data_IF_591357968480
#
_entry.id   IF_591357968480
#
_cell.length_a   1.000
_cell.length_b   1.000
_cell.length_c   1.000
_cell.angle_alpha   90.00
_cell.angle_beta   90.00
_cell.angle_gamma   90.00
#
_symmetry.space_group_name_H-M   'P 1'
#
loop_
_entity.id
_entity.type
_entity.pdbx_description
1 polymer ?
#
# COMPACT_ATOMS: atom_id res chain seq x y z
N UNK A 1 47.80 5.99 -22.17
CA UNK A 1 46.70 5.23 -21.36
C UNK A 1 45.45 5.26 -21.95
N UNK A 2 44.61 4.63 -22.59
CA UNK A 2 43.68 4.21 -23.45
C UNK A 2 42.34 4.75 -22.72
N UNK A 3 41.97 5.89 -23.90
CA UNK A 3 40.18 6.09 -23.54
C UNK A 3 39.23 4.79 -23.73
N UNK A 4 38.80 3.87 -23.49
CA UNK A 4 38.05 3.21 -23.72
C UNK A 4 36.72 4.15 -23.45
N UNK A 5 36.10 4.61 -24.30
CA UNK A 5 34.59 4.63 -24.81
C UNK A 5 34.15 3.68 -24.19
N UNK A 6 33.81 3.73 -23.00
CA UNK A 6 32.33 2.64 -22.73
C UNK A 6 31.45 3.69 -22.80
N UNK A 7 30.56 3.66 -24.21
CA UNK A 7 29.03 4.33 -23.58
C UNK A 7 28.65 3.66 -22.30
N UNK A 8 28.07 4.66 -21.64
CA UNK A 8 27.26 4.36 -20.37
C UNK A 8 25.98 3.86 -20.70
N UNK A 9 25.35 2.70 -20.46
CA UNK A 9 24.35 2.23 -20.58
C UNK A 9 23.67 3.23 -20.23
N UNK A 10 22.09 3.26 -21.18
CA UNK A 10 21.07 4.08 -20.46
C UNK A 10 20.10 3.99 -19.33
N UNK A 11 19.66 4.40 -18.97
CA UNK A 11 18.76 3.96 -17.94
C UNK A 11 17.59 2.85 -17.90
N UNK A 12 17.13 2.52 -19.03
CA UNK A 12 16.34 1.36 -19.23
C UNK A 12 17.06 0.19 -19.21
N UNK A 13 18.65 0.32 -19.55
CA UNK A 13 19.57 -0.81 -19.70
C UNK A 13 19.86 -1.47 -18.69
N UNK A 14 20.16 -0.10 -17.47
CA UNK A 14 20.92 -0.39 -16.20
C UNK A 14 19.22 -1.13 -15.09
N UNK A 15 18.66 -0.62 -15.49
CA UNK A 15 17.36 -1.49 -15.04
C UNK A 15 16.74 -2.67 -15.52
N UNK A 16 16.96 -3.05 -16.75
CA UNK A 16 17.08 -4.29 -17.39
C UNK A 16 18.11 -5.14 -16.31
N UNK A 17 18.91 -5.05 -15.81
CA UNK A 17 20.64 -5.54 -15.71
C UNK A 17 20.18 -5.87 -13.89
N UNK A 18 19.55 -4.51 -13.41
CA UNK A 18 19.46 -4.89 -11.78
C UNK A 18 18.32 -4.23 -11.09
N UNK A 19 17.63 -3.34 -11.47
CA UNK A 19 16.27 -3.12 -11.32
C UNK A 19 16.42 -1.83 -10.83
N UNK A 20 17.84 -1.02 -11.20
CA UNK A 20 18.10 0.35 -10.56
C UNK A 20 18.51 1.49 -11.71
N UNK A 21 18.28 2.76 -11.25
CA UNK A 21 17.32 3.10 -10.41
C UNK A 21 16.00 3.40 -10.30
N UNK A 22 15.32 3.48 -9.43
CA UNK A 22 14.04 3.80 -9.26
C UNK A 22 13.91 5.25 -9.43
N UNK A 23 12.57 5.75 -9.93
CA UNK A 23 11.85 6.80 -10.27
C UNK A 23 11.40 7.39 -9.38
N UNK A 24 11.70 8.92 -9.44
CA UNK A 24 10.33 9.73 -8.73
C UNK A 24 9.95 11.01 -9.83
N UNK A 25 8.87 11.47 -9.17
CA UNK A 25 7.97 12.56 -10.12
C UNK A 25 8.11 13.63 -9.43
N UNK A 26 8.61 14.40 -8.74
CA UNK A 26 8.74 15.85 -7.59
C UNK A 26 7.70 16.98 -7.84
N UNK A 27 7.83 16.76 -9.50
CA UNK A 27 6.46 17.84 -10.13
C UNK A 27 4.87 17.33 -9.67
N UNK A 28 5.23 15.77 -9.85
CA UNK A 28 3.58 14.85 -9.68
C UNK A 28 3.56 15.50 -8.15
N UNK A 29 4.51 14.75 -7.21
CA UNK A 29 4.61 14.85 -5.88
C UNK A 29 3.94 16.02 -5.50
N UNK A 30 4.85 17.41 -5.66
CA UNK A 30 4.32 18.62 -5.22
C UNK A 30 2.81 19.25 -5.44
N UNK A 31 2.44 18.68 -7.10
CA UNK A 31 1.14 19.30 -7.72
C UNK A 31 -0.02 18.81 -7.12
N UNK A 32 -0.24 17.53 -6.41
CA UNK A 32 -1.19 16.93 -6.71
C UNK A 32 -1.46 15.59 -5.29
N UNK A 33 -2.83 15.55 -5.01
CA UNK A 33 -3.34 15.01 -3.97
C UNK A 33 -3.99 13.48 -4.59
N UNK A 34 -5.27 13.32 -5.04
CA UNK A 34 -5.45 12.38 -5.83
C UNK A 34 -5.57 12.95 -7.22
N UNK A 35 -5.13 12.22 -8.36
CA UNK A 35 -4.99 12.21 -9.75
C UNK A 35 -6.70 11.74 -10.07
N UNK A 36 -7.39 12.57 -11.28
CA UNK A 36 -8.24 11.75 -11.88
C UNK A 36 -8.28 12.31 -13.33
N UNK A 37 -8.46 11.28 -14.04
CA UNK A 37 -8.38 11.57 -15.45
C UNK A 37 -10.04 12.80 -15.67
N UNK A 38 -9.18 14.01 -16.40
CA UNK A 38 -10.56 14.75 -17.05
C UNK A 38 -11.46 13.97 -17.69
N UNK A 39 -12.56 14.72 -17.31
CA UNK A 39 -13.95 13.87 -18.05
C UNK A 39 -13.68 13.10 -19.26
N UNK A 40 -14.14 11.81 -19.46
CA UNK A 40 -14.30 10.84 -20.20
C UNK A 40 -15.05 11.39 -22.02
N UNK A 41 -15.57 12.64 -21.79
CA UNK A 41 -16.23 13.54 -22.86
C UNK A 41 -15.88 14.33 -23.56
N UNK A 42 -14.70 15.13 -23.68
CA UNK A 42 -13.99 16.15 -24.65
C UNK A 42 -12.66 16.62 -24.51
N UNK A 43 -11.83 16.14 -23.54
CA UNK A 43 -10.96 16.41 -23.94
C UNK A 43 -9.95 15.12 -24.74
N UNK A 44 -9.13 15.76 -25.96
CA UNK A 44 -8.79 14.85 -26.63
C UNK A 44 -7.30 14.67 -26.18
N UNK A 45 -6.70 14.37 -25.54
CA UNK A 45 -5.83 13.97 -24.45
C UNK A 45 -5.91 13.78 -23.15
N UNK A 46 -5.72 12.52 -22.68
CA UNK A 46 -5.78 12.27 -21.11
C UNK A 46 -5.01 13.22 -20.35
N UNK A 47 -5.71 13.91 -19.46
CA UNK A 47 -5.42 15.17 -18.74
C UNK A 47 -5.87 14.87 -17.34
N UNK A 48 -4.30 14.96 -16.39
CA UNK A 48 -4.42 14.38 -15.55
C UNK A 48 -4.75 15.79 -14.69
N UNK A 49 -5.88 15.67 -13.96
CA UNK A 49 -6.09 16.64 -13.31
C UNK A 49 -6.54 16.06 -11.36
N UNK A 50 -6.13 17.08 -10.64
CA UNK A 50 -6.32 17.23 -8.98
C UNK A 50 -8.07 16.80 -8.36
N UNK A 51 -7.48 15.61 -8.25
CA UNK A 51 -9.34 15.35 -8.20
C UNK A 51 -9.52 15.74 -6.63
N UNK A 52 -8.88 16.32 -5.98
CA UNK A 52 -8.23 17.33 -4.86
C UNK A 52 -8.33 18.16 -4.49
N UNK A 53 -8.62 19.21 -4.31
CA UNK A 53 -7.87 21.10 -4.06
C UNK A 53 -6.47 21.11 -3.22
N UNK A 54 -5.87 19.78 -3.01
CA UNK A 54 -5.09 20.18 -1.66
C UNK A 54 -3.43 19.20 -3.00
N UNK A 55 -2.80 19.83 -2.67
CA UNK A 55 -1.15 19.56 -3.22
C UNK A 55 -0.30 19.54 -2.07
N UNK A 56 0.76 19.01 -2.35
CA UNK A 56 2.06 18.71 -1.25
C UNK A 56 2.67 20.38 -1.16
N UNK A 57 1.79 20.89 -0.68
CA UNK A 57 2.29 22.63 -0.16
C UNK A 57 0.74 23.51 0.03
N UNK A 58 0.34 23.45 0.80
CA UNK A 58 -1.00 24.76 0.90
C UNK A 58 -2.29 24.19 0.65
N UNK A 59 -3.09 24.24 1.91
CA UNK A 59 -4.20 25.22 1.52
C UNK A 59 -4.16 26.45 0.57
N UNK A 60 -4.51 26.30 -0.43
CA UNK A 60 -4.28 27.48 -1.39
C UNK A 60 -3.32 28.43 -1.70
N UNK A 61 -1.99 28.49 -1.79
CA UNK A 61 -1.52 29.51 -2.01
C UNK A 61 0.39 29.39 -2.11
N UNK A 62 1.00 28.61 -1.23
CA UNK A 62 2.47 27.85 -1.22
C UNK A 62 2.76 26.53 -1.49
N UNK A 63 3.08 26.23 -2.36
CA UNK A 63 3.34 24.90 -3.19
C UNK A 63 4.77 24.59 -2.95
N UNK A 64 5.29 23.66 -2.15
CA UNK A 64 6.55 23.37 -1.69
C UNK A 64 7.29 23.26 -2.95
N UNK A 65 8.80 23.70 -3.31
CA UNK A 65 9.14 23.58 -3.88
C UNK A 65 9.74 22.11 -4.60
N UNK A 66 9.85 21.55 -6.00
CA UNK A 66 10.31 20.42 -5.98
C UNK A 66 11.67 20.07 -5.60
N UNK A 67 12.46 20.59 -5.45
CA UNK A 67 13.60 20.44 -4.71
C UNK A 67 13.34 19.97 -2.79
N UNK A 68 12.59 20.11 -2.56
CA UNK A 68 12.10 20.35 -1.19
C UNK A 68 11.10 18.73 -0.35
N UNK A 69 10.85 18.28 -1.99
CA UNK A 69 10.40 17.17 -1.39
C UNK A 69 10.98 15.28 -1.86
N UNK A 70 10.71 14.43 -1.28
CA UNK A 70 11.24 13.37 -1.50
C UNK A 70 10.19 11.99 -1.33
N UNK A 71 10.13 11.00 -0.91
CA UNK A 71 9.26 10.18 -0.32
C UNK A 71 10.41 9.18 0.85
N UNK A 72 9.42 7.85 1.42
CA UNK A 72 10.53 7.16 2.31
C UNK A 72 11.15 6.12 0.78
N UNK A 73 11.50 5.75 1.70
CA UNK A 73 12.56 4.22 1.06
C UNK A 73 11.56 3.51 0.16
N UNK A 74 10.26 3.23 0.65
CA UNK A 74 9.18 2.56 -0.11
C UNK A 74 8.54 3.07 -1.24
N UNK A 75 8.83 5.14 -1.33
CA UNK A 75 7.55 5.86 -2.25
C UNK A 75 6.42 5.90 -1.98
N UNK A 76 6.15 5.05 -1.30
CA UNK A 76 4.51 5.12 -1.03
C UNK A 76 4.31 6.86 -0.64
N UNK A 77 4.93 7.51 0.37
CA UNK A 77 4.54 8.67 0.53
C UNK A 77 5.51 9.57 0.21
N UNK A 78 4.40 10.76 -0.71
CA UNK A 78 5.03 11.91 -0.70
C UNK A 78 5.78 12.68 1.17
N UNK A 79 7.02 12.81 0.90
CA UNK A 79 7.38 13.24 2.44
C UNK A 79 8.47 14.99 2.42
N UNK A 80 8.07 15.68 3.34
CA UNK A 80 9.11 17.04 3.09
C UNK A 80 10.48 16.36 4.22
N UNK A 81 11.21 17.12 3.88
CA UNK A 81 12.58 17.00 4.69
C UNK A 81 12.33 16.90 6.33
N UNK A 82 12.89 15.36 6.52
CA UNK A 82 12.30 15.84 8.26
C UNK A 82 11.16 15.00 8.15
N UNK A 83 10.49 14.71 7.45
CA UNK A 83 8.80 14.44 8.04
C UNK A 83 8.78 12.76 7.57
N UNK A 84 8.04 12.26 9.00
CA UNK A 84 8.23 10.81 9.34
C UNK A 84 6.74 10.05 8.33
N UNK A 85 7.16 9.28 8.15
CA UNK A 85 5.85 8.22 7.51
C UNK A 85 4.77 7.58 8.73
N UNK A 86 3.68 7.73 8.52
CA UNK A 86 2.63 7.30 9.51
C UNK A 86 1.46 6.69 8.61
N UNK A 87 1.50 5.11 8.90
CA UNK A 87 0.34 4.45 8.31
C UNK A 87 0.03 3.42 8.82
N UNK A 88 -1.21 3.07 8.36
CA UNK A 88 -2.23 1.97 8.81
C UNK A 88 -2.62 1.34 7.97
N UNK A 89 -2.99 -0.15 7.78
CA UNK A 89 -3.12 -0.37 6.71
C UNK A 89 -4.65 -1.63 6.96
N UNK A 90 -5.22 -1.42 5.77
CA UNK A 90 -6.65 -2.08 5.77
C UNK A 90 -6.94 -3.23 4.30
N UNK A 91 -7.74 -3.79 4.81
CA UNK A 91 -7.74 -4.95 4.05
C UNK A 91 -9.06 -5.16 3.23
N UNK A 92 -9.34 -4.98 2.39
CA UNK A 92 -10.88 -4.49 1.62
C UNK A 92 -11.31 -6.42 0.96
N UNK A 93 -10.09 -6.76 0.66
CA UNK A 93 -10.81 -8.51 0.29
C UNK A 93 -11.37 -9.25 1.49
N UNK A 94 -10.70 -8.94 2.76
CA UNK A 94 -10.95 -9.36 3.80
C UNK A 94 -12.77 -9.00 4.63
N UNK A 95 -13.13 -7.90 4.20
CA UNK A 95 -14.62 -7.48 4.41
C UNK A 95 -15.61 -8.36 3.46
N UNK A 96 -14.97 -8.77 2.29
CA UNK A 96 -15.76 -9.42 1.36
C UNK A 96 -16.07 -11.28 1.59
N UNK A 97 -14.95 -11.67 2.42
CA UNK A 97 -14.86 -12.83 2.97
C UNK A 97 -15.62 -13.15 4.24
N UNK A 98 -15.83 -12.21 4.65
CA UNK A 98 -16.01 -12.16 6.38
C UNK A 98 -17.76 -11.96 6.08
N UNK A 99 -17.77 -10.97 4.77
CA UNK A 99 -19.44 -10.71 4.37
C UNK A 99 -20.21 -12.24 3.60
N UNK A 100 -19.39 -12.93 3.25
CA UNK A 100 -20.00 -13.68 2.63
C UNK A 100 -20.27 -13.75 1.25
N UNK A 101 -19.33 -12.73 0.83
CA UNK A 101 -19.73 -11.80 -0.31
C UNK A 101 -20.70 -11.04 -0.93
N UNK A 102 -21.14 -10.76 0.52
CA UNK A 102 -21.83 -9.37 -0.07
C UNK A 102 -21.46 -8.14 0.30
N UNK A 103 -21.49 -8.06 -0.83
CA UNK A 103 -20.66 -6.40 -1.24
C UNK A 103 -21.18 -5.10 -0.50
N UNK A 104 -22.42 -5.27 -0.05
CA UNK A 104 -23.20 -4.09 0.38
C UNK A 104 -23.10 -4.19 1.96
N UNK A 105 -23.21 -5.43 2.44
CA UNK A 105 -22.44 -5.41 4.06
C UNK A 105 -20.82 -5.33 4.22
N UNK A 106 -20.41 -5.71 3.33
CA UNK A 106 -18.65 -5.98 3.13
C UNK A 106 -18.16 -4.07 2.99
N UNK A 107 -18.55 -3.60 2.31
CA UNK A 107 -18.36 -1.95 1.91
C UNK A 107 -18.70 -1.21 3.12
N UNK A 108 -20.29 -1.65 3.60
CA UNK A 108 -20.36 -1.03 5.33
C UNK A 108 -19.47 -1.25 6.29
N UNK A 109 -19.16 -2.39 6.21
CA UNK A 109 -17.84 -3.11 7.40
C UNK A 109 -16.80 -2.49 7.12
N UNK A 110 -16.33 -2.25 5.75
CA UNK A 110 -14.94 -1.42 5.43
C UNK A 110 -14.91 0.30 6.16
N UNK A 111 -15.99 0.78 5.44
CA UNK A 111 -16.19 2.40 6.34
C UNK A 111 -15.66 2.11 7.64
N UNK A 112 -16.74 1.63 8.31
CA UNK A 112 -16.40 1.57 9.68
C UNK A 112 -14.84 1.48 10.28
N UNK A 113 -14.36 0.22 9.32
CA UNK A 113 -13.01 -0.14 9.58
C UNK A 113 -11.86 1.60 9.09
N UNK A 114 -12.39 2.33 7.82
CA UNK A 114 -11.26 3.31 7.68
C UNK A 114 -11.71 4.33 8.44
N UNK A 115 -12.51 4.49 9.53
CA UNK A 115 -13.42 5.44 10.39
C UNK A 115 -12.13 5.16 11.80
N UNK A 116 -11.98 3.69 12.20
CA UNK A 116 -11.14 3.24 12.92
C UNK A 116 -9.74 3.07 12.66
N UNK A 117 -9.02 3.15 11.59
CA UNK A 117 -7.66 3.07 10.84
C UNK A 117 -7.13 4.82 11.38
N UNK A 118 -8.02 5.69 10.77
CA UNK A 118 -7.82 7.03 10.75
C UNK A 118 -7.99 7.90 11.91
N UNK A 119 -8.83 6.87 12.95
CA UNK A 119 -8.62 7.44 14.62
C UNK A 119 -7.16 7.17 15.02
N UNK A 120 -6.79 5.81 14.46
CA UNK A 120 -5.25 5.35 15.32
C UNK A 120 -4.39 6.07 14.62
N UNK A 121 -4.16 6.30 13.35
CA UNK A 121 -3.05 7.32 12.02
C UNK A 121 -3.11 8.49 13.19
N UNK A 122 -4.31 8.73 13.33
CA UNK A 122 -4.68 10.43 13.33
C UNK A 122 -3.75 10.97 14.83
N UNK A 123 -3.99 9.74 16.21
CA UNK A 123 -3.43 9.35 17.39
C UNK A 123 -2.39 9.42 17.41
N UNK A 124 -1.51 8.64 16.76
CA UNK A 124 -0.05 8.41 16.71
C UNK A 124 0.21 9.89 15.88
N UNK A 125 0.22 10.66 15.26
CA UNK A 125 -0.01 12.06 14.85
C UNK A 125 0.13 12.95 15.85
N UNK A 126 -0.30 12.60 16.73
CA UNK A 126 -0.96 14.04 17.64
C UNK A 126 0.68 13.71 19.16
N UNK A 127 1.62 12.83 18.96
CA UNK A 127 2.29 12.38 19.76
C UNK A 127 3.67 13.49 19.20
N UNK A 128 4.48 14.08 20.41
CA UNK A 128 5.48 14.72 20.63
C UNK A 128 6.65 13.96 20.04
N UNK A 129 7.26 14.30 19.41
CA UNK A 129 8.61 13.60 18.52
C UNK A 129 9.82 14.52 19.26
N UNK A 130 10.91 13.80 19.49
CA UNK A 130 12.05 14.20 20.06
C UNK A 130 13.07 14.80 19.95
N UNK A 131 12.57 14.64 18.33
CA UNK A 131 13.57 15.51 17.13
C UNK A 131 12.42 16.53 16.74
N UNK A 132 13.20 18.24 17.17
CA UNK A 132 12.95 19.04 16.75
C UNK A 132 12.18 19.71 15.64
N UNK A 133 13.39 19.43 14.35
CA UNK A 133 13.06 19.35 12.60
C UNK A 133 11.55 18.30 12.61
N UNK A 134 11.90 17.02 12.54
CA UNK A 134 10.51 16.44 12.72
C UNK A 134 9.66 17.16 13.15
N UNK A 135 9.29 17.11 14.51
CA UNK A 135 8.22 17.50 15.47
C UNK A 135 7.47 18.81 14.57
N UNK A 136 8.25 19.89 14.09
CA UNK A 136 7.92 20.85 13.54
C UNK A 136 6.89 20.46 12.00
N UNK A 137 7.54 19.33 11.11
CA UNK A 137 7.10 19.15 10.07
C UNK A 137 5.73 18.11 10.52
N UNK A 138 5.48 16.95 11.45
CA UNK A 138 4.43 16.39 11.97
C UNK A 138 3.25 17.66 12.39
N UNK A 139 3.73 18.40 13.78
CA UNK A 139 2.97 19.89 13.91
C UNK A 139 2.12 20.39 12.38
N UNK A 140 3.25 20.71 11.51
CA UNK A 140 2.56 21.35 10.03
C UNK A 140 1.39 20.24 9.78
N UNK A 141 1.67 19.32 9.28
CA UNK A 141 1.42 18.59 8.45
C UNK A 141 0.15 17.32 8.61
N UNK A 142 0.58 16.67 9.97
CA UNK A 142 -0.59 15.77 10.45
C UNK A 142 -0.27 14.38 9.87
N UNK A 143 0.62 14.60 8.63
CA UNK A 143 0.27 13.77 7.47
C UNK A 143 0.18 12.22 8.00
N UNK A 144 -0.73 11.41 7.26
CA UNK A 144 -1.18 10.02 7.50
C UNK A 144 -1.34 9.27 6.22
N UNK A 145 -1.39 7.84 6.39
CA UNK A 145 -1.45 6.54 5.45
C UNK A 145 -2.20 5.70 5.50
N UNK A 146 -3.43 6.22 5.33
CA UNK A 146 -4.47 4.63 5.48
C UNK A 146 -4.49 4.22 3.94
N UNK A 147 -3.91 2.82 4.47
CA UNK A 147 -2.76 2.33 3.08
C UNK A 147 -3.71 0.69 2.99
N UNK A 148 -3.99 0.41 1.84
CA UNK A 148 -4.53 -0.48 1.24
C UNK A 148 -3.54 -1.78 0.33
N UNK A 149 -4.41 -3.05 1.51
CA UNK A 149 -3.49 -4.49 0.34
C UNK A 149 -4.68 -5.10 0.77
N UNK A 150 -4.31 -6.22 -0.29
CA UNK A 150 -5.17 -7.31 -0.99
C UNK A 150 -6.08 -6.48 -2.33
N UNK A 151 -5.31 -5.97 -2.79
CA UNK A 151 -6.33 -5.30 -4.02
C UNK A 151 -6.51 -6.27 -5.11
N UNK A 152 -5.51 -7.08 -5.74
CA UNK A 152 -5.78 -8.08 -6.64
C UNK A 152 -6.91 -9.24 -5.95
N UNK A 153 -6.88 -9.51 -4.88
CA UNK A 153 -7.46 -10.68 -4.29
C UNK A 153 -8.75 -10.02 -4.57
N UNK A 154 -9.00 -8.49 -4.02
CA UNK A 154 -10.51 -7.75 -3.73
C UNK A 154 -10.62 -7.93 -5.59
N UNK A 155 -9.94 -7.23 -6.62
CA UNK A 155 -10.39 -7.37 -7.89
C UNK A 155 -10.93 -8.98 -8.29
N UNK A 156 -10.04 -9.67 -8.17
CA UNK A 156 -10.36 -10.84 -8.39
C UNK A 156 -11.05 -11.42 -8.06
N UNK A 157 -11.90 -11.24 -6.92
CA UNK A 157 -12.49 -12.17 -5.90
C UNK A 157 -14.04 -12.21 -7.19
N UNK A 158 -14.62 -13.45 -7.47
CA UNK A 158 -15.49 -13.93 -8.28
C UNK A 158 -17.02 -13.66 -7.95
N UNK A 159 -17.21 -12.50 -6.95
CA UNK A 159 -18.51 -11.69 -7.05
C UNK A 159 -18.86 -11.32 -7.95
N UNK A 160 -19.93 -11.60 -8.82
CA UNK A 160 -20.35 -11.06 -10.37
C UNK A 160 -19.81 -11.44 -11.71
N UNK A 161 -20.66 -12.83 -12.25
CA UNK A 161 -20.48 -12.91 -13.35
C UNK A 161 -19.43 -14.01 -14.04
N UNK A 162 -18.31 -13.95 -13.16
CA UNK A 162 -17.56 -14.90 -13.83
C UNK A 162 -16.45 -13.74 -13.89
N UNK A 163 -16.39 -12.87 -14.17
CA UNK A 163 -14.89 -11.36 -13.94
C UNK A 163 -14.43 -10.88 -13.00
N UNK A 164 -15.12 -11.48 -11.84
CA UNK A 164 -14.56 -10.86 -10.56
C UNK A 164 -15.12 -9.15 -10.01
N UNK A 165 -15.21 -9.09 -8.72
CA UNK A 165 -15.51 -7.42 -8.60
C UNK A 165 -15.33 -6.16 -9.40
N UNK A 166 -13.95 -6.30 -9.93
CA UNK A 166 -13.65 -5.65 -10.62
C UNK A 166 -13.09 -4.36 -10.38
N UNK A 167 -12.24 -3.40 -11.34
CA UNK A 167 -11.85 -2.57 -11.34
C UNK A 167 -12.87 -1.36 -10.39
N UNK A 168 -14.05 -1.05 -11.32
CA UNK A 168 -15.15 -0.40 -11.07
C UNK A 168 -15.65 -0.34 -9.94
N UNK A 169 -16.12 -1.67 -8.95
CA UNK A 169 -15.95 -1.65 -7.56
C UNK A 169 -15.42 -1.09 -6.70
N UNK A 170 -13.86 -1.80 -6.80
CA UNK A 170 -12.85 -1.17 -6.12
C UNK A 170 -12.88 0.46 -6.36
N UNK A 171 -12.85 1.18 -7.67
CA UNK A 171 -12.71 2.45 -7.42
C UNK A 171 -13.72 3.31 -7.10
N UNK A 172 -15.48 2.63 -6.37
CA UNK A 172 -16.48 3.01 -6.25
C UNK A 172 -16.42 3.05 -4.45
N UNK A 173 -15.49 2.00 -3.86
CA UNK A 173 -15.08 1.73 -2.64
C UNK A 173 -13.95 3.05 -2.31
N UNK A 174 -12.71 3.12 -3.01
CA UNK A 174 -11.70 4.35 -2.95
C UNK A 174 -12.21 5.33 -3.05
N UNK A 175 -13.61 5.97 -3.57
CA UNK A 175 -14.10 7.82 -3.77
C UNK A 175 -14.98 7.48 -2.63
N UNK A 176 -15.81 6.41 -2.24
CA UNK A 176 -16.32 6.57 -0.60
C UNK A 176 -15.91 6.32 0.06
N UNK A 177 -14.78 5.27 0.36
CA UNK A 177 -13.34 5.56 1.20
C UNK A 177 -13.00 6.88 1.77
N UNK A 178 -12.28 7.62 0.51
CA UNK A 178 -11.58 8.83 0.28
C UNK A 178 -12.54 9.87 0.81
N UNK A 179 -13.76 9.86 0.90
CA UNK A 179 -14.78 10.63 1.33
C UNK A 179 -15.11 10.50 2.77
N UNK A 180 -15.05 9.40 3.17
CA UNK A 180 -15.17 8.90 4.72
C UNK A 180 -13.80 9.19 5.65
N UNK A 181 -12.78 9.27 4.66
CA UNK A 181 -11.33 9.62 5.66
C UNK A 181 -11.64 10.93 5.64
N UNK A 182 -11.88 11.53 4.95
CA UNK A 182 -11.67 13.40 5.05
C UNK A 182 -12.74 13.92 5.73
N UNK A 183 -14.44 13.46 5.53
CA UNK A 183 -14.65 13.35 6.92
C UNK A 183 -13.94 13.49 8.12
N UNK A 184 -14.06 12.28 8.33
CA UNK A 184 -13.56 11.84 9.90
C UNK A 184 -12.61 12.80 10.47
N UNK A 185 -11.07 12.94 9.13
CA UNK A 185 -10.31 13.89 9.44
C UNK A 185 -10.76 15.05 10.39
N UNK A 186 -11.63 16.16 9.21
CA UNK A 186 -11.72 17.26 9.58
C UNK A 186 -12.48 17.54 11.19
N UNK A 187 -13.50 16.04 11.40
CA UNK A 187 -14.14 16.01 12.26
C UNK A 187 -13.47 15.95 13.35
N UNK A 188 -12.41 15.23 12.99
CA UNK A 188 -11.17 15.23 14.41
C UNK A 188 -10.29 15.96 14.52
N UNK A 189 -10.21 16.71 13.65
CA UNK A 189 -9.19 18.13 13.11
C UNK A 189 -9.97 19.06 14.08
N UNK A 190 -11.25 19.62 14.18
CA UNK A 190 -11.72 20.46 14.78
C UNK A 190 -12.03 20.29 16.15
N UNK A 191 -12.38 18.77 16.51
CA UNK A 191 -12.76 18.50 17.81
C UNK A 191 -11.39 18.54 18.57
N UNK A 192 -10.02 18.38 18.11
CA UNK A 192 -8.53 18.09 18.67
C UNK A 192 -7.72 19.56 18.70
N UNK A 193 -9.10 20.86 17.93
CA UNK A 193 -7.79 22.08 17.94
C UNK A 193 -6.54 21.86 16.81
N UNK A 194 -6.33 21.09 16.21
CA UNK A 194 -5.55 20.37 15.52
C UNK A 194 -5.72 20.73 14.01
N UNK A 195 -4.38 20.79 13.33
CA UNK A 195 -4.20 20.59 11.46
C UNK A 195 -5.13 19.85 11.26
N UNK A 196 -6.17 19.84 10.28
CA UNK A 196 -6.39 18.59 9.23
C UNK A 196 -5.20 18.19 8.53
N UNK A 197 -5.11 16.57 8.05
CA UNK A 197 -3.93 15.85 7.57
C UNK A 197 -3.98 15.94 5.91
N UNK A 198 -2.79 16.66 5.69
CA UNK A 198 -2.05 17.16 4.40
C UNK A 198 -2.26 16.09 3.29
N UNK A 199 -1.85 15.15 3.63
CA UNK A 199 -2.42 13.25 2.79
C UNK A 199 -3.13 12.95 3.59
N UNK A 200 -3.76 11.52 3.22
CA UNK A 200 -4.88 10.56 3.88
C UNK A 200 -4.61 9.12 4.17
N UNK A 201 -4.04 9.17 3.21
CA UNK A 201 -3.72 7.82 1.74
C UNK A 201 -2.71 7.89 1.02
N UNK A 202 -2.48 5.90 1.27
CA UNK A 202 -1.43 5.39 0.65
C UNK A 202 -1.45 4.22 -0.39
N UNK A 203 -1.04 3.41 -0.61
CA UNK A 203 -1.20 2.43 -0.57
C UNK A 203 0.66 1.52 -0.73
N UNK A 204 0.68 0.80 -0.11
CA UNK A 204 1.69 -0.14 0.75
C UNK A 204 2.00 -1.48 0.44
N UNK A 205 3.25 -1.68 -0.24
CA UNK A 205 3.10 -3.05 -0.50
C UNK A 205 4.13 -3.85 1.29
N UNK A 206 2.94 -4.14 1.81
CA UNK A 206 3.38 -4.48 3.07
C UNK A 206 3.72 -5.92 3.38
N UNK A 207 4.89 -6.70 3.06
CA UNK A 207 5.33 -7.74 2.94
C UNK A 207 5.06 -8.38 3.77
N UNK A 208 5.30 -8.27 4.92
CA UNK A 208 5.25 -8.47 6.71
C UNK A 208 3.59 -8.88 7.23
N UNK A 209 2.74 -7.52 7.24
CA UNK A 209 1.64 -7.63 7.50
C UNK A 209 0.89 -8.37 6.64
N UNK A 210 0.84 -8.11 5.16
CA UNK A 210 0.02 -8.87 4.42
C UNK A 210 -0.07 -10.21 4.67
N UNK A 211 1.07 -10.79 5.05
CA UNK A 211 1.25 -12.68 5.30
C UNK A 211 0.40 -12.67 6.56
N UNK A 212 0.07 -11.60 7.24
CA UNK A 212 -0.87 -12.35 8.76
C UNK A 212 -2.40 -12.17 8.29
N UNK A 213 -2.29 -11.25 7.49
CA UNK A 213 -4.00 -11.49 6.92
C UNK A 213 -4.21 -12.09 5.66
N UNK A 214 -3.12 -12.82 5.14
CA UNK A 214 -3.16 -14.03 4.03
C UNK A 214 -4.03 -12.97 2.55
N UNK A 215 -3.51 -11.94 2.60
CA UNK A 215 -3.52 -11.04 1.95
C UNK A 215 -2.35 -10.96 0.45
N UNK A 216 -2.40 -10.47 -0.60
CA UNK A 216 -1.54 -10.25 -1.50
C UNK A 216 -1.12 -8.47 -0.73
N UNK A 217 0.14 -8.30 -0.89
CA UNK A 217 1.02 -7.06 -0.59
C UNK A 217 0.69 -5.76 -1.13
N UNK A 218 -0.50 -5.02 -0.77
CA UNK A 218 -0.43 -3.45 -1.83
C UNK A 218 -1.16 -3.56 -3.05
N UNK A 219 -0.36 -3.22 -4.15
CA UNK A 219 -1.17 -3.47 -5.65
C UNK A 219 -0.27 -4.53 -6.08
N UNK A 220 0.29 -5.13 -5.29
CA UNK A 220 1.13 -6.26 -6.14
C UNK A 220 0.15 -8.35 -6.11
N UNK A 221 0.43 -9.01 -7.71
CA UNK A 221 -0.03 -10.17 -7.82
C UNK A 221 0.84 -10.72 -7.11
N UNK A 222 0.65 -11.70 -6.31
CA UNK A 222 0.91 -13.15 -5.73
C UNK A 222 1.94 -13.53 -7.06
N UNK A 223 3.38 -13.61 -7.14
CA UNK A 223 4.33 -14.51 -7.98
C UNK A 223 3.47 -15.77 -8.34
N UNK A 224 2.84 -16.31 -7.74
CA UNK A 224 1.86 -17.99 -8.48
C UNK A 224 0.99 -18.22 -7.30
N UNK A 225 -0.38 -18.70 -7.95
CA UNK A 225 -1.23 -18.67 -6.93
C UNK A 225 -1.16 -19.61 -5.99
N UNK A 226 -0.37 -21.08 -6.39
CA UNK A 226 -0.16 -21.71 -5.06
C UNK A 226 1.47 -21.91 -5.49
N UNK A 227 2.18 -21.86 -4.37
CA UNK A 227 3.82 -21.95 -4.03
C UNK A 227 4.18 -22.54 -2.16
N UNK A 228 5.08 -22.95 -2.10
CA UNK A 228 5.43 -23.46 -1.14
C UNK A 228 6.57 -22.04 -0.47
N UNK A 229 5.67 -21.98 0.85
CA UNK A 229 6.28 -21.05 1.47
C UNK A 229 7.23 -21.32 2.76
N UNK A 230 8.83 -20.93 1.98
CA UNK A 230 9.64 -21.22 3.88
C UNK A 230 9.99 -20.17 4.75
N UNK A 231 9.81 -20.67 5.72
CA UNK A 231 10.14 -19.77 7.63
C UNK A 231 11.03 -20.76 7.88
N UNK A 232 12.02 -19.51 7.87
CA UNK A 232 13.69 -19.65 8.68
C UNK A 232 13.24 -19.48 10.54
N UNK A 233 13.18 -20.56 11.48
CA UNK A 233 12.76 -20.79 12.67
C UNK A 233 14.14 -20.69 13.34
N UNK A 234 14.07 -20.20 14.51
CA UNK A 234 15.08 -20.80 15.73
C UNK A 234 14.81 -22.10 15.87
N UNK A 235 15.83 -23.35 15.77
CA UNK A 235 15.90 -24.50 16.00
C UNK A 235 15.64 -25.07 17.58
N UNK A 236 15.47 -23.94 18.01
CA UNK A 236 14.93 -24.01 19.60
C UNK A 236 13.51 -23.35 19.64
N UNK A 237 12.97 -22.47 18.63
CA UNK A 237 11.45 -22.02 18.92
C UNK A 237 10.42 -22.80 19.27
N UNK A 238 9.68 -22.32 20.39
CA UNK A 238 8.50 -23.56 21.18
C UNK A 238 7.46 -23.57 19.94
N UNK A 239 7.38 -23.12 18.86
CA UNK A 239 6.52 -23.07 17.70
C UNK A 239 6.99 -24.22 17.00
N UNK A 240 8.17 -24.69 17.13
CA UNK A 240 8.78 -26.35 16.03
C UNK A 240 7.73 -27.42 16.29
N UNK A 241 7.36 -28.17 17.62
CA UNK A 241 7.08 -29.21 18.35
C UNK A 241 6.14 -29.18 17.36
N UNK A 242 4.80 -28.46 17.65
CA UNK A 242 3.52 -28.08 16.98
C UNK A 242 3.13 -27.58 15.86
N UNK A 243 4.23 -27.34 14.96
CA UNK A 243 4.01 -27.37 13.28
C UNK A 243 4.51 -28.58 12.84
N UNK A 244 5.74 -29.60 13.73
CA UNK A 244 6.13 -31.36 13.70
C UNK A 244 4.85 -32.00 13.64
N UNK A 245 3.74 -31.90 14.51
CA UNK A 245 2.80 -32.70 15.23
C UNK A 245 1.49 -32.20 14.00
N UNK A 246 1.55 -30.99 13.42
CA UNK A 246 1.02 -30.63 12.57
C UNK A 246 0.70 -31.07 11.35
N UNK A 247 2.41 -31.69 11.11
CA UNK A 247 2.42 -32.23 9.91
C UNK A 247 3.01 -31.55 8.69
N UNK A 248 4.09 -30.33 9.49
CA UNK A 248 4.27 -29.48 7.99
C UNK A 248 6.36 -29.70 8.15
N UNK A 249 6.44 -29.84 7.03
CA UNK A 249 7.47 -30.12 6.73
C UNK A 249 8.77 -29.73 7.03
N UNK A 250 9.71 -29.79 7.92
CA UNK A 250 11.10 -29.33 8.69
C UNK A 250 11.96 -29.64 8.32
N UNK A 251 13.04 -29.07 8.24
CA UNK A 251 14.29 -29.64 7.81
C UNK A 251 15.28 -28.30 8.16
N UNK A 252 16.55 -28.93 9.10
CA UNK A 252 18.14 -28.12 8.87
C UNK A 252 18.21 -26.98 7.86
N UNK A 253 18.18 -25.72 8.00
CA UNK A 253 19.00 -24.91 7.32
C UNK A 253 20.26 -24.76 6.59
N UNK A 254 19.92 -24.76 5.20
CA UNK A 254 21.56 -25.00 4.75
C UNK A 254 22.40 -23.90 5.13
N UNK A 255 23.72 -24.61 5.87
CA UNK A 255 24.98 -23.50 5.89
C UNK A 255 24.11 -22.58 7.64
N UNK A 256 23.51 -23.25 8.03
CA UNK A 256 22.98 -22.75 9.61
C UNK A 256 22.50 -23.89 10.25
N UNK A 257 22.99 -25.58 9.64
CA UNK A 257 22.39 -26.33 10.56
C UNK A 257 21.70 -26.26 12.18
N UNK A 258 22.38 -25.92 12.70
CA UNK A 258 22.57 -26.07 13.83
C UNK A 258 21.75 -25.23 14.75
N UNK A 259 21.57 -24.38 14.35
CA UNK A 259 20.70 -23.22 15.07
C UNK A 259 19.41 -22.52 14.27
N UNK A 260 18.97 -22.99 12.95
CA UNK A 260 18.11 -22.76 11.79
C UNK A 260 17.48 -23.81 11.54
N UNK A 261 16.26 -23.94 11.86
CA UNK A 261 15.28 -24.92 11.16
C UNK A 261 14.05 -24.27 9.82
N UNK A 262 14.14 -24.74 8.92
CA UNK A 262 13.49 -24.47 8.14
C UNK A 262 12.02 -25.12 7.85
N UNK A 263 10.87 -24.10 8.27
CA UNK A 263 9.64 -24.81 7.48
C UNK A 263 8.58 -24.24 6.54
N UNK A 264 8.24 -25.66 6.37
CA UNK A 264 7.66 -25.48 4.70
C UNK A 264 6.63 -25.25 4.87
N UNK A 265 5.25 -23.76 4.55
CA UNK A 265 4.27 -24.06 4.57
C UNK A 265 3.48 -23.93 3.01
N UNK A 266 2.80 -24.36 2.88
CA UNK A 266 2.17 -25.03 1.62
C UNK A 266 1.11 -23.33 1.66
N UNK A 267 1.07 -22.81 0.76
CA UNK A 267 0.17 -21.75 0.38
C UNK A 267 -0.81 -21.23 -1.05
N UNK A 268 -2.22 -20.69 -0.99
CA UNK A 268 -2.68 -21.17 -1.75
C UNK A 268 -3.16 -19.12 -1.79
N UNK A 269 -3.01 -18.64 -2.51
CA UNK A 269 -3.57 -17.03 -1.99
C UNK A 269 -4.93 -16.60 -3.28
N UNK A 270 -5.11 -17.59 -4.21
CA UNK A 270 -6.14 -17.66 -5.18
C UNK A 270 -6.66 -18.18 -5.80
N UNK A 271 -8.09 -18.89 -5.45
CA UNK A 271 -8.63 -19.48 -5.99
C UNK A 271 -8.79 -20.24 -7.27
N UNK A 272 -9.15 -21.75 -7.91
CA UNK A 272 -9.16 -21.75 -9.37
C UNK A 272 -9.94 -20.69 -10.33
N UNK A 273 -11.01 -19.86 -9.66
CA UNK A 273 -11.92 -19.46 -10.38
C UNK A 273 -10.96 -18.11 -10.36
N UNK A 274 -10.42 -17.40 -8.88
CA UNK A 274 -9.58 -16.46 -9.28
C UNK A 274 -8.17 -16.43 -10.38
N UNK A 275 -7.58 -17.62 -9.99
CA UNK A 275 -6.81 -17.79 -11.31
C UNK A 275 -6.80 -17.98 -12.55
N UNK A 276 -7.97 -18.03 -12.90
CA UNK A 276 -8.90 -18.01 -14.26
C UNK A 276 -9.31 -16.46 -14.96
N UNK A 277 -9.71 -16.13 -14.12
CA UNK A 277 -9.99 -14.72 -13.87
C UNK A 277 -8.42 -13.78 -14.45
N UNK A 278 -7.68 -13.92 -13.49
CA UNK A 278 -5.98 -13.51 -13.81
C UNK A 278 -5.40 -13.62 -15.03
N UNK A 279 -5.74 -14.97 -15.30
CA UNK A 279 -5.02 -15.24 -16.71
C UNK A 279 -5.58 -14.44 -17.91
N UNK A 280 -6.87 -13.96 -18.09
CA UNK A 280 -7.74 -13.40 -18.49
C UNK A 280 -7.57 -11.95 -18.87
N UNK A 281 -6.54 -11.43 -17.76
CA UNK A 281 -6.34 -9.83 -17.93
C UNK A 281 -5.16 -9.85 -18.72
N UNK A 282 -4.42 -10.70 -19.22
CA UNK A 282 -3.05 -10.32 -19.31
C UNK A 282 -2.99 -10.87 -21.08
N UNK A 283 -4.37 -11.22 -22.11
CA UNK A 283 -5.21 -11.38 -23.14
C UNK A 283 -5.49 -10.41 -23.49
#
# INVERSE_FOLDING_TARGET
>A
VGHADYAQPSLAENIALNGEPGFAWPDNMVRYGRLRMAGQHDAPEATLVAADGFCNGSVAGETAAADEVGGNPCLEQTLESYELCCLVECFPNQHLLAAGEDETEARAAFMRTLRSALLYAKSVSLGPLHWAPSNRVLLKNRRIGVSMSGIQQFVANAGGDGNGLGLEVLRQWCEEGYAELRATDNELAERFTVRPSIKLTSVKPSGTVSLVSGATPGLHWPEAAHYMRRVRMASDDELLPPLVEAGYHCEPAVGDEKRTTVVTVPVTVLSEQEEAAAAAVDD
#
